data_IF_955536477500
#
_entry.id   IF_955536477500
#
_cell.length_a   1.000
_cell.length_b   1.000
_cell.length_c   1.000
_cell.angle_alpha   90.00
_cell.angle_beta   90.00
_cell.angle_gamma   90.00
#
_symmetry.space_group_name_H-M   'P 1'
#
loop_
_entity.id
_entity.type
_entity.pdbx_description
1 polymer ?
#
# COMPACT_ATOMS: atom_id res chain seq x y z
N UNK A 1 38.30 4.61 71.36
CA UNK A 1 38.46 4.87 70.49
C UNK A 1 37.55 4.42 69.62
N UNK A 2 36.06 4.67 69.60
CA UNK A 2 34.85 3.88 68.52
C UNK A 2 33.86 5.60 68.52
N UNK A 3 33.78 5.63 67.29
CA UNK A 3 32.63 6.48 66.98
C UNK A 3 32.45 7.38 66.02
N UNK A 4 33.41 7.62 65.12
CA UNK A 4 33.99 8.45 63.88
C UNK A 4 33.61 8.40 62.22
N UNK A 5 33.20 6.73 62.32
CA UNK A 5 33.25 6.32 60.61
C UNK A 5 31.57 6.06 59.59
N UNK A 6 30.62 6.68 60.57
CA UNK A 6 29.28 6.53 60.31
C UNK A 6 28.66 7.46 59.64
N UNK A 7 29.30 8.82 60.55
CA UNK A 7 28.52 10.05 59.32
C UNK A 7 29.16 10.01 58.20
N UNK A 8 30.55 10.09 57.58
CA UNK A 8 31.07 9.84 55.98
C UNK A 8 30.18 8.95 54.62
N UNK A 9 30.01 7.43 55.46
CA UNK A 9 29.35 6.43 54.64
C UNK A 9 27.87 7.03 54.81
N UNK A 10 27.39 7.67 55.73
CA UNK A 10 25.92 8.01 55.66
C UNK A 10 25.96 9.17 54.39
N UNK A 11 27.14 10.10 53.96
CA UNK A 11 27.15 11.05 53.03
C UNK A 11 27.02 10.76 52.20
N UNK A 12 27.91 9.26 51.81
CA UNK A 12 28.27 8.63 50.81
C UNK A 12 26.82 7.90 49.88
N UNK A 13 26.13 7.37 50.98
CA UNK A 13 24.79 6.66 50.26
C UNK A 13 23.94 7.54 49.95
N UNK A 14 23.71 8.85 50.79
CA UNK A 14 22.94 9.87 50.05
C UNK A 14 22.87 10.28 48.96
N UNK A 15 24.75 10.47 48.33
CA UNK A 15 24.88 11.19 47.11
C UNK A 15 24.68 10.02 46.33
N UNK A 16 24.89 9.08 46.55
CA UNK A 16 25.25 7.69 45.51
C UNK A 16 23.49 7.42 44.99
N UNK A 17 22.46 7.74 45.96
CA UNK A 17 21.53 7.82 45.95
C UNK A 17 20.54 8.98 44.98
N UNK A 18 21.16 10.31 45.54
CA UNK A 18 20.60 11.22 44.79
C UNK A 18 21.14 11.27 43.45
N UNK A 19 22.20 10.41 43.09
CA UNK A 19 22.80 10.58 42.02
C UNK A 19 21.71 9.39 40.72
N UNK A 20 21.28 8.43 41.38
CA UNK A 20 20.17 7.16 40.97
C UNK A 20 19.49 7.10 40.57
N UNK A 21 18.75 8.21 41.36
CA UNK A 21 17.12 8.89 41.38
C UNK A 21 17.05 9.99 40.21
N UNK A 22 18.31 10.85 40.01
CA UNK A 22 18.62 11.65 39.10
C UNK A 22 18.67 11.63 37.39
N UNK A 23 19.15 10.40 37.83
CA UNK A 23 19.69 9.59 36.58
C UNK A 23 18.53 8.98 35.80
N UNK A 24 17.38 8.11 36.97
CA UNK A 24 16.42 7.86 36.43
C UNK A 24 15.22 8.57 35.78
N UNK A 25 15.20 9.63 36.53
CA UNK A 25 13.90 11.04 36.23
C UNK A 25 14.39 11.14 34.75
N UNK A 26 16.09 12.06 34.30
CA UNK A 26 16.57 11.96 33.54
C UNK A 26 15.78 11.26 31.97
N UNK A 27 16.22 9.44 32.44
CA UNK A 27 16.22 8.84 31.16
C UNK A 27 14.50 8.68 30.91
N UNK A 28 13.34 9.06 32.17
CA UNK A 28 12.00 9.19 31.85
C UNK A 28 11.81 9.83 31.07
N UNK A 29 12.17 11.23 31.65
CA UNK A 29 11.90 12.23 30.97
C UNK A 29 12.24 12.14 29.10
N UNK A 30 13.90 11.95 28.93
CA UNK A 30 14.14 11.32 27.53
C UNK A 30 13.11 10.67 26.56
N UNK A 31 12.77 9.60 27.18
CA UNK A 31 11.40 8.72 26.52
C UNK A 31 10.95 8.99 26.25
N UNK A 32 10.08 10.02 26.90
CA UNK A 32 8.71 10.39 27.27
C UNK A 32 8.63 11.58 25.94
N UNK A 33 10.25 12.28 25.35
CA UNK A 33 10.85 13.36 24.68
C UNK A 33 10.56 12.92 23.01
N UNK A 34 11.40 11.66 23.25
CA UNK A 34 11.18 10.99 22.20
C UNK A 34 10.05 10.20 21.76
N UNK A 35 9.46 9.56 22.32
CA UNK A 35 8.13 8.98 22.27
C UNK A 35 7.17 10.30 21.82
N UNK A 36 7.49 11.76 22.05
CA UNK A 36 6.07 12.30 21.34
C UNK A 36 7.09 13.00 20.17
N UNK A 37 8.36 13.26 19.75
CA UNK A 37 8.45 13.11 18.69
C UNK A 37 8.75 12.34 17.90
N UNK A 38 8.40 11.48 18.24
CA UNK A 38 7.81 9.91 17.14
C UNK A 38 6.59 10.10 16.52
N UNK A 39 5.77 10.24 17.76
CA UNK A 39 4.38 11.19 17.42
C UNK A 39 4.19 12.09 16.51
N UNK A 40 4.95 13.08 17.28
CA UNK A 40 5.12 14.08 16.40
C UNK A 40 5.27 14.26 14.52
N UNK A 41 6.52 13.91 14.02
CA UNK A 41 6.84 13.33 13.12
C UNK A 41 5.86 12.37 12.34
N UNK A 42 5.05 11.41 12.75
CA UNK A 42 4.37 10.51 11.94
C UNK A 42 2.87 11.49 11.93
N UNK A 43 2.23 12.47 12.65
CA UNK A 43 1.65 13.43 12.70
C UNK A 43 1.77 14.33 11.53
N UNK A 44 3.31 14.52 11.10
CA UNK A 44 3.65 15.89 9.98
C UNK A 44 3.39 14.93 8.84
N UNK A 45 3.53 13.56 9.08
CA UNK A 45 3.86 12.56 7.83
C UNK A 45 1.86 12.31 7.03
N UNK A 46 1.02 12.46 8.57
CA UNK A 46 -0.22 12.00 7.76
C UNK A 46 -1.00 13.70 7.53
N UNK A 47 -0.41 14.67 7.86
CA UNK A 47 -0.80 16.14 7.76
C UNK A 47 -0.46 16.51 6.18
N UNK A 48 0.97 15.67 5.74
CA UNK A 48 1.13 15.99 4.36
C UNK A 48 0.25 15.21 3.33
N UNK A 49 0.35 14.09 3.85
CA UNK A 49 -0.74 13.21 3.06
C UNK A 49 -2.04 13.88 2.80
N UNK A 50 -3.26 14.17 4.26
CA UNK A 50 -4.29 15.02 3.95
C UNK A 50 -4.21 16.51 2.97
N UNK A 51 -3.14 17.26 2.36
CA UNK A 51 -2.76 18.12 1.86
C UNK A 51 -2.94 17.70 0.39
N UNK A 52 -2.37 16.29 0.19
CA UNK A 52 -2.33 15.78 -1.24
C UNK A 52 -3.84 15.50 -1.46
N UNK A 53 -4.49 15.13 -0.78
CA UNK A 53 -5.73 14.76 -0.66
C UNK A 53 -6.48 15.49 -0.96
N UNK A 54 -6.34 16.65 -0.05
CA UNK A 54 -7.28 17.63 -0.31
C UNK A 54 -6.75 18.41 -1.65
N UNK A 55 -6.22 18.82 -1.97
CA UNK A 55 -5.36 19.30 -3.09
C UNK A 55 -6.00 18.76 -4.64
N UNK A 56 -6.32 17.24 -4.87
CA UNK A 56 -6.63 16.23 -5.61
C UNK A 56 -7.98 16.35 -5.88
N UNK A 57 -8.31 16.53 -4.44
CA UNK A 57 -10.11 16.36 -4.30
C UNK A 57 -10.85 18.41 -5.05
N UNK A 58 -10.03 19.19 -4.72
CA UNK A 58 -10.47 20.21 -4.97
C UNK A 58 -10.47 20.51 -6.74
N UNK A 59 -8.94 19.44 -7.30
CA UNK A 59 -8.81 19.77 -8.99
C UNK A 59 -9.94 18.68 -9.71
N UNK A 60 -10.63 17.51 -8.91
CA UNK A 60 -11.54 16.89 -8.82
C UNK A 60 -13.14 17.60 -9.33
N UNK A 61 -13.28 18.89 -7.86
CA UNK A 61 -14.29 19.82 -8.19
C UNK A 61 -14.10 20.75 -9.23
N UNK A 62 -13.24 21.37 -9.35
CA UNK A 62 -12.95 22.16 -10.53
C UNK A 62 -13.09 21.52 -12.21
N UNK A 63 -13.15 20.18 -12.33
CA UNK A 63 -13.34 19.34 -13.59
C UNK A 63 -15.42 19.35 -13.39
N UNK A 64 -15.74 18.99 -11.97
CA UNK A 64 -16.97 18.67 -12.12
C UNK A 64 -17.70 20.41 -12.24
N UNK A 65 -17.09 20.93 -11.83
CA UNK A 65 -17.73 22.47 -11.94
C UNK A 65 -17.49 22.80 -13.88
N UNK A 66 -16.63 22.81 -14.40
CA UNK A 66 -16.67 23.21 -15.65
C UNK A 66 -17.62 22.01 -16.43
N UNK A 67 -17.55 20.60 -16.22
CA UNK A 67 -18.46 19.73 -16.97
C UNK A 67 -19.95 20.63 -16.71
N UNK A 68 -20.49 20.76 -15.05
CA UNK A 68 -21.83 21.34 -14.92
C UNK A 68 -21.55 22.56 -15.65
N UNK A 69 -21.03 23.40 -16.16
CA UNK A 69 -20.96 24.44 -17.12
C UNK A 69 -21.35 24.48 -18.28
N UNK A 70 -20.38 22.67 -18.99
CA UNK A 70 -21.43 22.44 -20.13
C UNK A 70 -23.14 21.82 -20.44
N UNK A 71 -22.94 21.15 -19.32
CA UNK A 71 -24.57 20.68 -19.44
C UNK A 71 -25.37 21.69 -19.00
N UNK A 72 -25.10 22.92 -18.55
CA UNK A 72 -26.12 24.32 -17.99
C UNK A 72 -26.42 24.66 -19.45
N UNK A 73 -25.48 24.79 -20.37
CA UNK A 73 -25.51 25.23 -21.53
C UNK A 73 -26.33 24.68 -23.06
N UNK A 74 -25.90 23.00 -22.53
CA UNK A 74 -26.87 22.12 -22.73
C UNK A 74 -28.49 22.05 -22.92
N UNK A 75 -28.37 22.29 -21.81
CA UNK A 75 -29.87 22.31 -21.44
C UNK A 75 -30.48 24.14 -21.65
N UNK A 76 -29.66 24.65 -21.88
CA UNK A 76 -30.54 26.00 -22.33
C UNK A 76 -30.84 25.94 -23.76
N UNK A 77 -29.90 25.30 -24.46
CA UNK A 77 -29.78 25.01 -25.90
C UNK A 77 -30.89 24.30 -26.17
N UNK A 78 -31.30 23.10 -25.27
CA UNK A 78 -32.44 22.23 -25.70
C UNK A 78 -34.19 23.06 -25.08
N UNK A 79 -33.53 23.79 -24.06
CA UNK A 79 -35.54 25.06 -24.00
C UNK A 79 -35.53 26.08 -24.79
N UNK A 80 -34.32 26.38 -25.31
CA UNK A 80 -34.69 27.35 -27.08
C UNK A 80 -34.77 26.74 -28.48
N UNK A 81 -34.81 25.28 -28.07
CA UNK A 81 -35.29 24.30 -29.29
C UNK A 81 -36.83 24.33 -28.78
N UNK A 82 -37.53 23.83 -27.87
CA UNK A 82 -38.23 23.48 -27.54
C UNK A 82 -39.37 24.86 -27.37
N UNK A 83 -38.82 25.72 -27.44
CA UNK A 83 -39.54 27.39 -27.43
C UNK A 83 -40.04 27.65 -28.91
N UNK A 84 -38.56 27.94 -29.73
CA UNK A 84 -38.91 27.97 -31.21
C UNK A 84 -39.84 26.62 -32.11
N UNK A 85 -39.86 25.57 -31.28
CA UNK A 85 -40.98 23.97 -32.02
C UNK A 85 -42.33 24.61 -31.66
N UNK A 86 -42.28 25.10 -29.99
CA UNK A 86 -43.64 25.71 -30.16
C UNK A 86 -44.06 26.56 -30.75
N UNK A 87 -43.29 27.71 -31.32
CA UNK A 87 -43.83 28.96 -31.67
C UNK A 87 -44.18 28.93 -33.43
N UNK A 88 -43.35 27.59 -33.72
CA UNK A 88 -43.64 26.98 -35.13
C UNK A 88 -45.05 26.35 -34.90
N UNK A 89 -45.51 25.80 -34.19
CA UNK A 89 -46.73 25.13 -34.26
C UNK A 89 -48.01 26.14 -34.00
N UNK A 90 -47.55 27.15 -33.84
CA UNK A 90 -48.71 28.32 -34.30
C UNK A 90 -48.87 29.27 -35.41
N UNK A 91 -47.83 28.93 -36.46
CA UNK A 91 -48.05 30.30 -37.37
C UNK A 91 -48.26 29.69 -38.58
N UNK A 92 -49.95 29.76 -39.79
CA UNK A 92 -50.35 28.79 -40.63
C UNK A 92 -49.40 28.13 -41.96
N UNK A 93 -50.65 27.02 -42.04
CA UNK A 93 -49.80 26.65 -43.18
C UNK A 93 -50.12 26.96 -44.40
N UNK A 94 -49.49 27.93 -45.27
CA UNK A 94 -49.48 28.18 -46.75
C UNK A 94 -48.93 28.59 -47.47
N UNK A 95 -47.50 29.20 -47.30
CA UNK A 95 -46.73 29.20 -48.92
C UNK A 95 -45.49 29.48 -48.84
N UNK A 96 -44.99 29.08 -47.46
CA UNK A 96 -43.49 29.29 -46.92
C UNK A 96 -43.01 28.10 -46.93
N UNK A 97 -43.56 27.08 -47.19
CA UNK A 97 -43.07 25.39 -46.47
C UNK A 97 -41.62 25.09 -47.55
N UNK A 98 -41.24 25.06 -48.78
CA UNK A 98 -40.61 24.74 -50.03
C UNK A 98 -39.01 25.16 -49.63
N UNK A 99 -38.90 26.94 -49.17
CA UNK A 99 -37.62 27.47 -48.65
C UNK A 99 -37.62 27.03 -47.54
N UNK A 100 -38.67 27.35 -46.49
CA UNK A 100 -37.94 26.46 -45.25
C UNK A 100 -37.52 25.20 -45.05
N UNK A 101 -38.09 24.03 -46.06
CA UNK A 101 -37.45 22.94 -46.12
C UNK A 101 -36.05 22.91 -46.04
N UNK A 102 -35.42 23.61 -47.04
CA UNK A 102 -34.57 23.50 -47.38
C UNK A 102 -33.27 23.94 -46.04
N UNK A 103 -33.89 25.15 -45.84
CA UNK A 103 -33.19 25.51 -44.57
C UNK A 103 -33.32 24.81 -42.98
N UNK A 104 -34.59 24.44 -43.06
CA UNK A 104 -34.39 23.24 -41.41
C UNK A 104 -33.94 22.04 -42.20
N UNK A 105 -33.52 21.50 -43.50
CA UNK A 105 -33.04 20.43 -43.61
C UNK A 105 -31.27 20.77 -43.60
N UNK A 106 -30.66 21.99 -44.03
CA UNK A 106 -29.62 22.32 -43.33
C UNK A 106 -29.38 22.25 -42.02
N UNK A 107 -30.06 22.74 -41.47
CA UNK A 107 -30.33 23.27 -39.34
C UNK A 107 -30.26 21.63 -39.22
N UNK A 108 -30.61 20.79 -39.48
CA UNK A 108 -31.09 19.47 -39.00
C UNK A 108 -29.55 18.42 -39.38
N UNK A 109 -29.02 18.89 -40.42
CA UNK A 109 -28.38 18.44 -40.84
C UNK A 109 -27.17 18.53 -39.97
N UNK A 110 -26.72 20.31 -39.49
CA UNK A 110 -25.46 20.44 -38.86
C UNK A 110 -25.78 20.25 -37.57
N UNK A 111 -27.21 19.85 -37.00
CA UNK A 111 -27.04 19.49 -35.53
C UNK A 111 -27.11 18.28 -35.51
N UNK A 112 -27.39 17.29 -36.68
CA UNK A 112 -26.60 15.43 -36.76
C UNK A 112 -25.42 15.88 -36.80
N UNK A 113 -24.59 17.02 -37.20
CA UNK A 113 -22.73 16.90 -37.15
C UNK A 113 -22.18 17.54 -35.75
N UNK A 114 -23.07 18.11 -35.37
CA UNK A 114 -22.70 18.72 -33.79
C UNK A 114 -23.42 17.55 -33.08
N UNK A 115 -23.83 16.68 -32.72
CA UNK A 115 -24.63 15.87 -31.74
C UNK A 115 -23.31 14.37 -32.09
N UNK A 116 -23.17 14.06 -33.36
CA UNK A 116 -22.02 13.54 -33.96
C UNK A 116 -20.40 13.60 -32.87
N UNK A 117 -20.20 15.21 -33.32
CA UNK A 117 -19.15 15.70 -32.54
C UNK A 117 -18.92 15.44 -31.33
N UNK A 118 -20.46 15.88 -30.53
CA UNK A 118 -20.13 15.99 -28.80
C UNK A 118 -20.02 14.23 -28.76
N UNK A 119 -21.31 13.03 -29.20
CA UNK A 119 -20.58 12.20 -28.89
C UNK A 119 -19.17 11.66 -28.68
N UNK A 120 -18.60 11.98 -30.11
CA UNK A 120 -17.34 11.48 -29.74
C UNK A 120 -16.23 12.32 -28.80
N UNK A 121 -16.43 13.55 -28.39
CA UNK A 121 -15.77 14.37 -27.74
C UNK A 121 -16.31 13.46 -25.88
N UNK A 122 -17.19 12.92 -25.80
CA UNK A 122 -17.65 12.09 -24.85
C UNK A 122 -17.01 11.03 -24.77
N UNK A 123 -16.73 10.17 -25.82
CA UNK A 123 -15.79 8.79 -25.75
C UNK A 123 -14.60 9.01 -25.53
N UNK A 124 -14.11 10.22 -26.15
CA UNK A 124 -12.48 10.54 -25.59
C UNK A 124 -12.44 10.76 -24.39
N UNK A 125 -13.46 12.05 -23.56
CA UNK A 125 -12.81 12.14 -22.29
C UNK A 125 -13.75 10.85 -21.30
N UNK A 126 -13.99 9.92 -21.80
CA UNK A 126 -14.60 8.66 -21.05
C UNK A 126 -12.95 7.82 -21.44
N UNK A 127 -12.52 7.65 -22.44
CA UNK A 127 -11.05 6.75 -22.76
C UNK A 127 -10.19 7.41 -21.74
N UNK A 128 -9.69 8.88 -21.63
CA UNK A 128 -8.95 9.48 -20.99
C UNK A 128 -8.94 9.31 -19.63
N UNK A 129 -10.43 9.05 -18.82
CA UNK A 129 -10.85 9.07 -17.16
C UNK A 129 -10.38 7.61 -17.10
N UNK A 130 -10.14 6.32 -17.86
CA UNK A 130 -10.30 5.33 -17.71
C UNK A 130 -8.98 5.11 -17.86
N UNK A 131 -8.09 5.69 -18.17
CA UNK A 131 -6.62 5.79 -18.79
C UNK A 131 -5.95 6.31 -17.49
N UNK A 132 -6.10 7.28 -17.15
CA UNK A 132 -5.94 7.87 -15.91
C UNK A 132 -6.61 6.94 -14.32
N UNK A 133 -7.60 6.09 -14.72
CA UNK A 133 -7.95 5.33 -13.35
C UNK A 133 -6.75 4.14 -13.19
N UNK A 134 -6.83 3.55 -14.34
CA UNK A 134 -5.24 2.78 -14.57
C UNK A 134 -4.18 2.97 -14.63
N UNK A 135 -3.65 4.39 -14.44
CA UNK A 135 -2.70 4.98 -13.87
C UNK A 135 -2.52 5.06 -12.49
N UNK A 136 -3.62 5.30 -11.62
CA UNK A 136 -3.60 5.21 -10.42
C UNK A 136 -3.84 4.32 -10.09
N UNK A 137 -4.29 3.11 -10.69
CA UNK A 137 -3.79 1.46 -9.94
C UNK A 137 -3.02 0.92 -10.21
N UNK A 138 -2.08 1.35 -11.44
CA UNK A 138 -0.84 1.09 -11.40
C UNK A 138 0.17 1.74 -10.54
N UNK A 139 0.21 3.05 -10.07
CA UNK A 139 0.78 3.12 -9.23
C UNK A 139 0.60 2.80 -7.67
N UNK A 140 -0.71 2.77 -7.48
CA UNK A 140 -0.90 1.94 -6.13
C UNK A 140 -0.48 0.55 -5.94
N UNK A 141 -0.48 -0.11 -7.18
CA UNK A 141 0.23 -1.58 -7.19
C UNK A 141 1.51 -1.43 -7.05
N UNK A 142 1.88 -0.57 -7.81
CA UNK A 142 3.60 -0.70 -7.43
C UNK A 142 4.11 -0.13 -6.15
N UNK A 143 3.29 1.19 -5.32
CA UNK A 143 3.54 1.18 -4.08
C UNK A 143 3.80 0.61 -2.98
N UNK A 144 2.03 -0.53 -3.28
CA UNK A 144 1.98 -1.72 -2.46
C UNK A 144 3.04 -2.74 -2.60
N UNK A 145 3.70 -3.06 -3.54
CA UNK A 145 5.10 -3.67 -4.02
C UNK A 145 5.85 -3.40 -3.30
N UNK A 146 6.00 -2.10 -3.52
CA UNK A 146 7.17 -1.22 -3.09
C UNK A 146 7.20 -1.49 -1.34
N UNK A 147 5.73 -1.64 -0.72
CA UNK A 147 5.62 -1.75 1.02
C UNK A 147 5.82 -2.77 1.30
N UNK A 148 5.43 -3.98 0.77
CA UNK A 148 5.83 -4.93 0.67
C UNK A 148 6.78 -5.58 0.24
N UNK A 149 7.74 -5.62 -0.61
CA UNK A 149 9.11 -6.15 -0.40
C UNK A 149 9.86 -4.58 0.61
N UNK A 150 9.76 -3.74 1.03
CA UNK A 150 10.39 -3.33 1.97
C UNK A 150 10.14 -4.23 3.53
N UNK A 151 8.58 -4.51 3.49
CA UNK A 151 8.10 -5.36 5.10
C UNK A 151 8.98 -6.61 5.14
N UNK A 152 9.28 -7.17 3.41
CA UNK A 152 9.44 -8.37 3.78
C UNK A 152 11.31 -8.41 3.52
N UNK A 153 12.11 -7.50 3.24
CA UNK A 153 13.54 -7.58 3.77
C UNK A 153 13.01 -6.98 5.65
N UNK A 154 12.54 -6.35 6.11
CA UNK A 154 12.71 -6.20 7.67
C UNK A 154 12.87 -6.98 8.09
N UNK A 155 11.26 -7.90 7.62
CA UNK A 155 11.19 -9.15 8.30
C UNK A 155 12.18 -10.47 8.45
N UNK A 156 12.85 -10.62 6.88
CA UNK A 156 13.70 -11.78 6.47
C UNK A 156 15.15 -10.81 7.54
N UNK A 157 15.28 -9.59 7.60
CA UNK A 157 16.96 -8.96 8.69
C UNK A 157 16.65 -9.36 9.95
N UNK A 158 15.01 -9.19 10.55
CA UNK A 158 14.86 -9.38 11.62
C UNK A 158 14.96 -11.18 12.14
N UNK A 159 14.43 -11.67 11.51
CA UNK A 159 13.89 -13.33 11.54
C UNK A 159 15.49 -13.85 11.14
N UNK A 160 16.23 -13.43 10.61
CA UNK A 160 17.87 -14.28 10.28
C UNK A 160 18.71 -13.57 11.63
N UNK A 161 18.37 -12.55 12.26
CA UNK A 161 19.78 -11.84 12.92
C UNK A 161 19.37 -12.42 14.52
N UNK A 162 17.76 -12.89 14.59
CA UNK A 162 17.44 -13.60 15.79
C UNK A 162 17.75 -14.98 15.29
N UNK A 163 17.53 -15.66 14.16
CA UNK A 163 17.98 -16.93 14.11
C UNK A 163 19.76 -17.36 14.34
N UNK A 164 20.60 -16.30 13.68
CA UNK A 164 22.13 -16.32 14.35
C UNK A 164 22.27 -16.16 15.25
N UNK A 165 21.58 -15.50 16.49
CA UNK A 165 21.62 -15.27 17.66
C UNK A 165 21.18 -16.55 18.92
N UNK A 166 20.35 -17.29 17.93
CA UNK A 166 19.92 -18.90 18.30
C UNK A 166 20.75 -19.83 18.12
N UNK A 167 21.22 -19.86 16.95
CA UNK A 167 22.36 -20.78 16.34
C UNK A 167 23.86 -20.47 17.38
N UNK A 168 24.45 -19.14 17.52
CA UNK A 168 25.84 -19.14 18.06
C UNK A 168 25.55 -19.10 19.80
N UNK A 169 24.18 -19.25 20.48
CA UNK A 169 23.63 -19.70 21.56
C UNK A 169 24.10 -20.99 22.01
N UNK A 170 23.26 -21.69 20.88
CA UNK A 170 22.26 -23.03 20.69
C UNK A 170 23.75 -23.93 20.54
N UNK A 171 24.71 -23.65 19.58
CA UNK A 171 26.06 -24.61 18.96
C UNK A 171 27.25 -23.99 19.54
N UNK A 172 27.30 -23.44 20.55
CA UNK A 172 28.82 -22.52 20.85
C UNK A 172 29.62 -22.45 19.55
N UNK A 173 29.08 -21.52 18.75
CA UNK A 173 29.84 -21.09 17.35
C UNK A 173 31.25 -20.77 17.82
N UNK A 174 31.90 -20.92 16.93
CA UNK A 174 33.33 -20.11 16.94
C UNK A 174 33.19 -18.79 15.70
N UNK A 175 33.94 -18.30 15.98
CA UNK A 175 33.78 -16.74 15.80
C UNK A 175 33.92 -16.70 13.83
N UNK A 176 34.74 -18.13 13.41
CA UNK A 176 34.88 -17.92 12.25
C UNK A 176 33.41 -18.86 11.46
N UNK A 177 33.06 -19.89 11.95
CA UNK A 177 31.53 -20.53 11.97
C UNK A 177 30.61 -19.11 11.81
N UNK A 178 30.11 -18.39 12.31
CA UNK A 178 29.66 -17.31 12.75
C UNK A 178 29.50 -16.44 11.05
N UNK A 179 30.86 -16.04 10.84
CA UNK A 179 31.16 -15.41 9.71
C UNK A 179 30.19 -16.27 8.51
N UNK A 180 30.75 -17.53 8.30
CA UNK A 180 30.65 -18.29 7.53
C UNK A 180 28.76 -18.67 7.42
N UNK A 181 28.50 -18.90 8.43
CA UNK A 181 26.98 -19.12 8.64
C UNK A 181 26.12 -17.68 8.53
N UNK A 182 26.46 -16.79 8.47
CA UNK A 182 25.87 -15.45 8.28
C UNK A 182 25.98 -14.94 6.56
N UNK A 183 27.17 -15.69 6.10
CA UNK A 183 26.89 -16.03 4.77
C UNK A 183 26.50 -16.21 3.87
N UNK A 184 26.14 -17.77 4.80
CA UNK A 184 24.91 -18.55 4.06
C UNK A 184 23.39 -18.33 4.08
N UNK A 185 23.29 -17.47 5.21
CA UNK A 185 22.16 -16.73 5.67
C UNK A 185 21.43 -15.70 4.81
N UNK A 186 22.60 -14.87 4.29
CA UNK A 186 22.56 -14.18 3.09
C UNK A 186 22.53 -14.83 1.87
N UNK A 187 23.01 -15.67 1.75
CA UNK A 187 22.26 -16.16 0.30
C UNK A 187 21.30 -16.81 0.20
N UNK A 188 20.34 -17.42 1.71
CA UNK A 188 19.21 -18.20 1.51
C UNK A 188 18.53 -16.53 1.21
N UNK A 189 18.53 -15.20 2.15
CA UNK A 189 17.75 -14.76 2.02
C UNK A 189 17.64 -13.62 0.48
N UNK A 190 18.73 -13.58 -0.38
CA UNK A 190 18.55 -13.33 -1.67
C UNK A 190 18.00 -14.32 -2.53
N UNK A 191 17.56 -15.62 -2.17
CA UNK A 191 16.96 -16.78 -2.60
C UNK A 191 15.38 -16.49 -2.27
N UNK A 192 15.12 -16.12 -1.31
CA UNK A 192 13.47 -15.99 -0.51
C UNK A 192 13.38 -14.63 -1.33
N UNK A 193 14.11 -13.20 -1.30
CA UNK A 193 13.44 -12.37 -1.99
C UNK A 193 13.66 -12.10 -3.74
N UNK A 194 14.33 -13.20 -4.35
CA UNK A 194 14.03 -13.91 -5.81
C UNK A 194 13.08 -13.95 -6.21
N UNK A 195 12.41 -15.18 -4.76
CA UNK A 195 11.23 -16.31 -4.93
C UNK A 195 10.35 -15.23 -4.89
N UNK A 196 10.04 -14.47 -4.17
CA UNK A 196 8.99 -13.47 -3.35
C UNK A 196 8.57 -12.32 -4.91
N UNK A 197 9.91 -11.82 -5.43
CA UNK A 197 9.55 -11.25 -6.88
C UNK A 197 9.33 -11.76 -7.87
N UNK A 198 9.21 -13.26 -8.10
CA UNK A 198 8.82 -13.78 -9.10
C UNK A 198 7.41 -13.99 -9.32
N UNK A 199 6.68 -13.85 -7.90
CA UNK A 199 5.21 -14.38 -7.56
C UNK A 199 4.14 -12.90 -7.90
N UNK A 200 4.48 -12.09 -7.89
CA UNK A 200 3.61 -10.60 -8.39
C UNK A 200 3.81 -10.19 -9.88
N UNK A 201 4.76 -10.85 -10.48
CA UNK A 201 4.77 -11.05 -12.36
C UNK A 201 4.57 -12.14 -12.85
N UNK A 202 3.82 -11.63 -14.04
CA UNK A 202 3.83 -12.90 -15.19
C UNK A 202 5.12 -13.42 -15.64
N UNK A 203 6.22 -13.51 -14.61
CA UNK A 203 7.35 -14.05 -15.18
C UNK A 203 7.65 -15.09 -16.23
N UNK A 204 8.06 -14.68 -17.60
CA UNK A 204 8.44 -15.94 -18.64
C UNK A 204 8.61 -16.96 -17.77
N UNK A 205 8.96 -17.81 -18.37
CA UNK A 205 8.80 -19.61 -17.89
C UNK A 205 10.50 -19.94 -18.07
N UNK A 206 10.99 -18.68 -16.88
CA UNK A 206 12.42 -19.14 -16.35
C UNK A 206 12.26 -20.23 -15.16
N UNK A 207 13.45 -20.26 -14.51
CA UNK A 207 14.06 -21.39 -13.80
C UNK A 207 13.10 -20.58 -12.49
N UNK A 208 11.70 -20.99 -11.77
CA UNK A 208 11.35 -20.69 -10.67
C UNK A 208 12.13 -20.87 -9.35
N UNK A 209 12.52 -20.35 -8.44
CA UNK A 209 13.27 -20.60 -7.67
C UNK A 209 12.34 -20.99 -6.47
N UNK A 210 12.12 -22.34 -6.44
CA UNK A 210 11.70 -23.00 -5.34
C UNK A 210 12.49 -22.82 -3.65
N UNK A 211 11.06 -22.48 -2.55
CA UNK A 211 11.38 -22.68 -0.85
C UNK A 211 12.43 -23.95 -0.89
N UNK A 212 12.04 -24.95 -1.71
CA UNK A 212 12.80 -26.45 -1.16
C UNK A 212 14.33 -26.12 -1.06
N UNK A 213 14.67 -25.61 -2.32
CA UNK A 213 15.70 -25.96 -3.24
C UNK A 213 16.40 -24.06 -2.31
N UNK A 214 15.93 -23.52 -1.76
CA UNK A 214 16.20 -22.54 -1.23
C UNK A 214 16.82 -23.07 0.02
N UNK A 215 16.26 -24.00 1.24
CA UNK A 215 16.48 -24.39 2.34
C UNK A 215 17.32 -25.56 2.09
N UNK A 216 17.56 -26.48 0.87
CA UNK A 216 18.53 -27.50 0.73
C UNK A 216 19.69 -26.97 0.72
N UNK A 217 19.25 -26.06 -0.60
CA UNK A 217 21.08 -25.01 -0.07
C UNK A 217 21.83 -24.53 1.56
N UNK A 218 20.92 -23.91 1.64
CA UNK A 218 20.93 -23.70 2.85
C UNK A 218 21.46 -24.61 4.05
N UNK A 219 21.09 -25.67 3.98
CA UNK A 219 20.77 -27.07 4.91
C UNK A 219 22.62 -27.91 4.61
N UNK A 220 23.08 -27.87 3.34
CA UNK A 220 24.47 -28.48 2.80
C UNK A 220 25.54 -27.31 3.31
N UNK A 221 25.40 -26.02 3.22
CA UNK A 221 25.78 -25.02 3.71
C UNK A 221 26.17 -25.33 5.08
N UNK A 222 24.90 -25.14 6.45
CA UNK A 222 24.92 -25.92 7.12
C UNK A 222 26.34 -26.88 7.66
N UNK A 223 25.77 -28.29 7.10
CA UNK A 223 26.82 -29.24 6.96
C UNK A 223 28.24 -29.22 7.11
N UNK A 224 28.42 -27.96 5.80
CA UNK A 224 30.01 -27.94 5.19
C UNK A 224 30.38 -27.10 7.03
N UNK A 225 29.67 -26.10 7.61
CA UNK A 225 30.44 -25.24 8.38
C UNK A 225 30.05 -26.02 10.09
N UNK A 226 29.49 -26.58 10.12
CA UNK A 226 29.04 -27.19 11.55
C UNK A 226 29.89 -28.64 11.85
N UNK A 227 30.28 -28.87 13.07
CA UNK A 227 30.72 -30.22 13.56
C UNK A 227 29.51 -30.85 13.39
N UNK A 228 29.60 -32.60 13.40
CA UNK A 228 28.98 -33.76 13.71
C UNK A 228 27.41 -33.61 14.68
N UNK A 229 28.38 -32.62 15.57
CA UNK A 229 27.78 -32.66 17.15
C UNK A 229 27.05 -31.63 17.02
N UNK A 230 27.36 -30.72 16.65
CA UNK A 230 26.74 -29.44 16.20
C UNK A 230 25.25 -29.55 15.02
N UNK A 231 25.74 -30.21 14.54
CA UNK A 231 24.34 -30.70 13.29
C UNK A 231 23.77 -31.85 13.92
N UNK A 232 23.73 -32.44 14.41
CA UNK A 232 23.15 -32.98 15.72
C UNK A 232 22.54 -32.57 16.61
N UNK A 233 22.73 -31.42 17.50
CA UNK A 233 21.98 -30.55 18.26
C UNK A 233 20.94 -29.59 17.41
N UNK A 234 21.30 -28.90 16.13
CA UNK A 234 20.48 -28.32 15.51
C UNK A 234 19.36 -29.03 14.81
N UNK A 235 19.31 -30.08 14.56
CA UNK A 235 18.56 -31.25 13.99
C UNK A 235 17.60 -31.54 15.23
N UNK A 236 17.80 -31.53 16.50
CA UNK A 236 17.14 -32.22 17.56
C UNK A 236 16.62 -31.37 17.86
N UNK A 237 17.35 -30.02 18.14
CA UNK A 237 16.47 -29.02 18.83
C UNK A 237 15.50 -28.15 17.69
N UNK A 238 15.42 -28.99 17.00
CA UNK A 238 14.40 -28.16 15.21
C UNK A 238 14.90 -26.74 14.80
N UNK A 239 16.26 -26.05 15.06
CA UNK A 239 16.64 -25.05 15.01
C UNK A 239 16.49 -24.34 13.75
N UNK A 240 16.00 -24.83 12.92
CA UNK A 240 15.22 -24.45 11.30
C UNK A 240 13.76 -24.19 11.93
N UNK A 241 13.08 -24.61 12.64
CA UNK A 241 11.72 -24.06 12.98
C UNK A 241 11.38 -22.51 12.93
N UNK A 242 12.63 -21.56 13.48
CA UNK A 242 12.76 -20.24 13.56
C UNK A 242 11.57 -19.73 12.06
N UNK A 243 11.99 -20.07 11.21
CA UNK A 243 11.36 -19.69 10.12
C UNK A 243 10.24 -20.09 9.56
N UNK A 244 10.17 -21.50 9.82
CA UNK A 244 8.53 -22.12 9.76
C UNK A 244 7.30 -21.48 10.81
N UNK A 245 7.19 -20.99 11.72
CA UNK A 245 6.58 -19.94 12.67
C UNK A 245 6.37 -19.19 12.00
N UNK A 246 7.33 -18.44 11.68
CA UNK A 246 6.73 -16.81 11.29
C UNK A 246 6.31 -16.75 10.10
N UNK A 247 5.94 -17.82 9.67
CA UNK A 247 4.85 -17.40 8.00
C UNK A 247 3.31 -17.24 7.84
N UNK A 248 2.79 -16.07 8.39
CA UNK A 248 2.05 -14.96 7.97
C UNK A 248 0.79 -15.40 8.42
N UNK A 249 0.86 -16.80 9.24
CA UNK A 249 -0.25 -17.20 9.70
C UNK A 249 -0.87 -15.97 10.98
N UNK A 250 -0.62 -15.16 11.65
CA UNK A 250 -1.51 -14.00 11.72
C UNK A 250 -2.25 -13.11 10.59
N UNK A 251 -2.61 -14.03 10.20
CA UNK A 251 -4.15 -13.56 9.40
C UNK A 251 -5.20 -12.85 10.62
N UNK A 252 -5.10 -12.01 11.02
CA UNK A 252 -6.09 -11.09 11.37
C UNK A 252 -6.88 -10.51 10.40
N UNK A 253 -7.74 -10.56 9.31
CA UNK A 253 -8.60 -9.97 8.84
C UNK A 253 -8.44 -9.75 7.56
N UNK A 254 -8.22 -10.56 6.84
CA UNK A 254 -8.22 -10.21 5.19
C UNK A 254 -8.88 -10.99 4.25
N UNK A 255 -10.00 -11.31 5.09
CA UNK A 255 -11.90 -12.20 4.83
C UNK A 255 -12.22 -10.52 4.54
N UNK A 256 -12.05 -10.38 3.14
CA UNK A 256 -12.60 -9.36 2.26
C UNK A 256 -14.02 -8.92 2.68
N UNK A 257 -13.73 -8.15 3.10
CA UNK A 257 -15.67 -7.25 2.95
C UNK A 257 -15.49 -7.25 1.41
N UNK A 258 -15.82 -7.85 0.86
CA UNK A 258 -16.50 -8.07 -0.74
C UNK A 258 -17.74 -8.53 -1.17
N UNK A 259 -18.36 -7.89 -0.94
CA UNK A 259 -19.48 -7.60 -1.81
C UNK A 259 -20.35 -9.28 -1.31
N UNK A 260 -21.39 -9.27 -0.38
CA UNK A 260 -22.71 -10.12 -0.24
C UNK A 260 -23.39 -8.71 -0.48
N UNK A 261 -24.16 -7.89 -1.27
CA UNK A 261 -25.46 -7.44 -1.86
C UNK A 261 -25.57 -8.13 -3.19
N UNK A 262 -26.29 -8.88 -3.17
CA UNK A 262 -27.10 -9.95 -3.80
C UNK A 262 -28.58 -9.67 -3.35
N UNK A 263 -28.59 -8.42 -4.17
CA UNK A 263 -30.04 -8.35 -3.89
C UNK A 263 -30.56 -9.15 -4.66
N UNK A 264 -31.66 -9.72 -3.93
CA UNK A 264 -32.53 -10.81 -4.71
C UNK A 264 -33.91 -10.12 -5.13
N UNK A 265 -33.44 -10.24 -6.20
CA UNK A 265 -34.61 -10.07 -7.38
C UNK A 265 -36.30 -10.00 -6.90
N UNK A 266 -36.81 -9.07 -6.43
CA UNK A 266 -38.19 -9.65 -6.44
C UNK A 266 -38.93 -9.72 -7.93
N UNK A 267 -39.25 -11.20 -7.78
CA UNK A 267 -39.95 -12.18 -8.64
C UNK A 267 -41.62 -11.44 -9.16
N UNK A 268 -42.11 -10.32 -8.58
CA UNK A 268 -43.73 -9.86 -9.18
C UNK A 268 -43.95 -9.81 -11.01
N UNK A 269 -44.29 -11.69 -10.79
CA UNK A 269 -45.33 -11.94 -11.79
C UNK A 269 -46.69 -11.98 -11.92
N UNK A 270 -47.22 -11.12 -11.93
CA UNK A 270 -48.64 -11.16 -11.78
C UNK A 270 -49.12 -12.59 -12.66
N UNK A 271 -50.15 -13.28 -11.74
CA UNK A 271 -51.01 -13.94 -12.75
C UNK A 271 -53.08 -12.87 -12.35
#
# INVERSE_FOLDING_TARGET
MNGRILPQLVILFILAVGASIGAMILIMNSRDVAGNSGDVSDMNAELARIKADLTQTRSEVDTLSADLSVYQRRVASLEERNANLARLNVKEPGKAGEELSKADAEKLANLSADEKALREAVDDVLKERRAAEERKRRENREEQRQQWASRTQEWLNETYTEHLKTLIKELDLTGTQEADIKVALDTRREGITKMYAQHGSDVEEGERVNWEDINKKYQEQLENILTQEQMKVYKEKNLNRAFSRGGMGRGRGWRGRGGQNRGNRDSGRGR
#
